data_IF_254307103038
#
_entry.id   IF_254307103038
#
_cell.length_a   1.000
_cell.length_b   1.000
_cell.length_c   1.000
_cell.angle_alpha   90.00
_cell.angle_beta   90.00
_cell.angle_gamma   90.00
#
_symmetry.space_group_name_H-M   'P 1'
#
loop_
_entity.id
_entity.type
_entity.pdbx_description
1 polymer ?
#
# COMPACT_ATOMS: atom_id res chain seq x y z
N UNK A 1 -20.64 -14.24 5.35
CA UNK A 1 -19.76 -13.41 6.13
C UNK A 1 -21.05 -12.13 5.60
N UNK A 2 -21.27 -10.87 6.55
CA UNK A 2 -21.68 -9.62 6.04
C UNK A 2 -21.25 -8.99 5.13
N UNK A 3 -21.84 -8.06 3.82
CA UNK A 3 -20.87 -7.57 3.15
C UNK A 3 -20.00 -6.43 3.13
N UNK A 4 -19.10 -6.28 2.76
CA UNK A 4 -18.13 -4.75 3.11
C UNK A 4 -18.50 -4.40 2.57
N UNK A 5 -17.70 -2.67 2.77
CA UNK A 5 -17.78 -1.49 2.00
C UNK A 5 -16.76 -1.34 1.73
N UNK A 6 -16.15 -1.38 0.18
CA UNK A 6 -14.78 -1.18 -0.04
C UNK A 6 -14.62 0.35 -1.14
N UNK A 7 -13.87 0.75 -0.74
CA UNK A 7 -13.08 2.17 -1.87
C UNK A 7 -11.80 1.57 -2.53
N UNK A 8 -12.43 1.47 -3.83
CA UNK A 8 -11.10 1.36 -4.56
C UNK A 8 -10.83 2.32 -5.74
N UNK A 9 -9.45 2.44 -5.82
CA UNK A 9 -8.65 3.34 -6.68
C UNK A 9 -8.25 2.77 -7.81
N UNK A 10 -7.81 3.38 -8.50
CA UNK A 10 -7.34 2.71 -10.12
C UNK A 10 -8.23 1.77 -10.90
N UNK A 11 -9.36 2.31 -10.84
CA UNK A 11 -10.54 1.03 -11.54
C UNK A 11 -10.40 1.06 -13.30
N UNK A 12 -9.66 1.88 -13.86
CA UNK A 12 -10.05 2.27 -15.06
C UNK A 12 -9.95 1.42 -16.25
N UNK A 13 -8.55 0.30 -15.60
CA UNK A 13 -8.26 -1.06 -16.46
C UNK A 13 -7.98 -2.03 -15.37
N UNK A 14 -7.54 -3.45 -15.78
CA UNK A 14 -6.39 -4.12 -15.27
C UNK A 14 -7.24 -4.38 -14.03
N UNK A 15 -6.42 -4.86 -13.04
CA UNK A 15 -6.56 -5.56 -11.71
C UNK A 15 -7.63 -4.90 -10.82
N UNK A 16 -7.73 -3.28 -10.98
CA UNK A 16 -8.69 -2.39 -10.43
C UNK A 16 -9.97 -2.46 -10.51
N UNK A 17 -10.49 -3.00 -12.33
CA UNK A 17 -11.69 -3.15 -12.85
C UNK A 17 -12.20 -4.84 -12.57
N UNK A 18 -11.27 -5.52 -12.59
CA UNK A 18 -11.63 -7.08 -12.27
C UNK A 18 -11.97 -7.25 -10.96
N UNK A 19 -11.36 -6.65 -9.87
CA UNK A 19 -11.28 -6.85 -8.83
C UNK A 19 -12.62 -6.28 -8.05
N UNK A 20 -13.26 -4.96 -8.88
CA UNK A 20 -14.76 -4.44 -8.75
C UNK A 20 -15.66 -5.96 -8.96
N UNK A 21 -15.57 -6.50 -10.24
CA UNK A 21 -16.34 -7.67 -10.97
C UNK A 21 -16.71 -8.13 -9.81
N UNK A 22 -15.33 -8.84 -9.16
CA UNK A 22 -15.43 -10.25 -8.27
C UNK A 22 -16.12 -9.78 -6.64
N UNK A 23 -15.88 -8.75 -6.46
CA UNK A 23 -15.90 -8.12 -4.90
C UNK A 23 -17.51 -7.74 -5.40
N UNK A 24 -18.08 -7.60 -6.34
CA UNK A 24 -19.36 -7.48 -6.36
C UNK A 24 -20.05 -8.79 -6.66
N UNK A 25 -19.67 -9.39 -7.32
CA UNK A 25 -20.07 -11.11 -7.33
C UNK A 25 -20.50 -11.64 -6.23
N UNK A 26 -19.52 -11.38 -5.09
CA UNK A 26 -19.59 -11.54 -3.17
C UNK A 26 -20.71 -11.04 -2.53
N UNK A 27 -21.23 -9.87 -3.24
CA UNK A 27 -22.42 -9.10 -2.29
C UNK A 27 -21.78 -7.74 -1.70
N UNK A 28 -20.73 -7.27 -2.28
CA UNK A 28 -19.72 -6.58 -1.44
C UNK A 28 -20.58 -4.82 -1.63
N UNK A 29 -20.55 -4.32 -1.27
CA UNK A 29 -20.39 -2.66 -1.50
C UNK A 29 -19.25 -1.60 -2.05
N UNK A 30 -18.91 -1.49 -3.57
CA UNK A 30 -18.27 -1.38 -4.17
C UNK A 30 -18.54 0.63 -4.38
N UNK A 31 -17.13 1.51 -3.65
CA UNK A 31 -17.34 2.21 -4.03
C UNK A 31 -15.86 2.45 -4.77
N UNK A 32 -15.78 3.16 -6.40
CA UNK A 32 -14.66 3.22 -7.55
C UNK A 32 -14.44 5.02 -7.33
N UNK A 33 -13.27 5.39 -7.47
CA UNK A 33 -12.85 6.38 -8.02
C UNK A 33 -11.46 6.18 -9.35
N UNK A 34 -11.84 7.40 -9.95
CA UNK A 34 -11.03 7.58 -11.35
C UNK A 34 -11.07 8.60 -11.99
N UNK A 35 -10.40 9.24 -13.11
CA UNK A 35 -10.24 10.50 -13.54
C UNK A 35 -9.93 10.05 -15.04
N UNK A 36 -11.13 11.06 -15.80
CA UNK A 36 -12.37 11.38 -15.57
C UNK A 36 -13.26 9.87 -15.46
N UNK A 37 -14.05 10.44 -14.89
CA UNK A 37 -15.04 9.12 -14.37
C UNK A 37 -15.79 8.67 -15.82
N UNK A 38 -16.32 9.65 -16.01
CA UNK A 38 -17.76 9.15 -16.82
C UNK A 38 -17.09 8.48 -18.27
N UNK A 39 -15.54 8.41 -18.59
CA UNK A 39 -15.03 7.74 -19.89
C UNK A 39 -14.81 6.59 -19.54
N UNK A 40 -13.51 7.02 -18.75
CA UNK A 40 -12.65 5.75 -17.67
C UNK A 40 -13.10 4.91 -17.26
N UNK A 41 -14.57 5.04 -16.33
CA UNK A 41 -15.00 4.12 -15.88
C UNK A 41 -16.71 3.51 -16.19
N UNK A 42 -16.67 4.27 -17.36
CA UNK A 42 -18.11 4.00 -18.04
C UNK A 42 -18.46 2.12 -17.84
N UNK A 43 -17.70 1.16 -18.12
CA UNK A 43 -17.32 -0.32 -18.08
C UNK A 43 -18.55 -0.84 -16.94
N UNK A 44 -18.08 0.01 -15.55
CA UNK A 44 -17.82 -0.35 -14.53
C UNK A 44 -19.63 0.13 -14.38
N UNK A 45 -20.36 1.20 -14.97
CA UNK A 45 -21.95 1.40 -14.47
C UNK A 45 -22.60 -0.01 -14.40
N UNK A 46 -22.32 -1.44 -14.91
CA UNK A 46 -23.29 -2.39 -15.03
C UNK A 46 -23.18 -2.93 -13.48
N UNK A 47 -22.19 -2.50 -13.09
CA UNK A 47 -21.92 -3.55 -11.99
C UNK A 47 -22.67 -3.07 -10.69
N UNK A 48 -22.87 -1.98 -10.74
CA UNK A 48 -24.00 -1.02 -9.89
C UNK A 48 -22.76 -1.15 -8.30
N UNK A 49 -21.74 -0.51 -8.57
CA UNK A 49 -20.60 0.29 -8.07
C UNK A 49 -21.00 1.66 -8.26
N UNK A 50 -20.62 2.12 -6.85
CA UNK A 50 -20.37 3.61 -7.00
C UNK A 50 -19.65 4.69 -7.48
N UNK A 51 -19.40 5.30 -8.75
CA UNK A 51 -18.73 5.98 -9.32
C UNK A 51 -18.55 7.26 -9.17
N UNK A 52 -17.00 7.55 -8.92
CA UNK A 52 -16.43 8.68 -8.44
C UNK A 52 -15.23 9.44 -8.95
N UNK A 53 -15.87 10.83 -9.60
CA UNK A 53 -14.36 11.13 -10.27
C UNK A 53 -13.96 11.99 -9.18
N UNK A 54 -12.33 10.83 -9.20
CA UNK A 54 -11.42 11.83 -7.75
C UNK A 54 -10.19 11.25 -8.37
N UNK A 55 -9.17 11.58 -8.54
CA UNK A 55 -7.86 11.35 -8.96
C UNK A 55 -7.11 11.38 -6.87
N UNK A 56 -6.42 10.53 -7.14
CA UNK A 56 -5.40 10.01 -6.19
C UNK A 56 -5.08 11.53 -5.86
N UNK A 57 -4.51 11.84 -6.58
CA UNK A 57 -3.54 12.99 -6.59
C UNK A 57 -4.07 14.27 -6.30
N UNK A 58 -5.44 14.61 -6.65
CA UNK A 58 -6.24 15.73 -5.64
C UNK A 58 -5.79 16.11 -4.65
N UNK A 59 -6.04 17.70 -4.48
CA UNK A 59 -5.93 18.63 -3.26
C UNK A 59 -7.01 17.59 -2.28
N UNK A 60 -6.27 18.13 -0.83
CA UNK A 60 -7.01 16.62 0.40
C UNK A 60 -7.99 17.89 0.65
N UNK A 61 -8.62 18.75 0.40
CA UNK A 61 -10.13 19.06 0.58
C UNK A 61 -10.66 18.29 -0.22
N UNK A 62 -10.69 18.25 -1.69
CA UNK A 62 -11.58 17.64 -2.78
C UNK A 62 -11.93 16.50 -2.17
N UNK A 63 -10.36 15.68 -2.07
CA UNK A 63 -10.48 14.42 -1.27
C UNK A 63 -11.40 13.67 -0.45
N UNK A 64 -11.45 15.26 0.36
CA UNK A 64 -12.60 14.81 1.66
C UNK A 64 -13.69 15.38 1.59
N UNK A 65 -13.96 15.93 0.59
CA UNK A 65 -15.55 16.50 0.00
C UNK A 65 -15.81 15.03 -0.73
N UNK A 66 -15.23 14.53 -1.59
CA UNK A 66 -15.62 13.68 -2.62
C UNK A 66 -15.96 12.06 -1.40
N UNK A 67 -15.42 11.89 -0.15
CA UNK A 67 -15.07 11.01 0.51
C UNK A 67 -16.21 11.36 1.46
N UNK A 68 -16.44 12.49 1.64
CA UNK A 68 -17.82 12.72 2.28
C UNK A 68 -19.42 12.51 1.36
N UNK A 69 -19.04 12.34 0.54
CA UNK A 69 -20.23 12.39 -0.55
C UNK A 69 -20.68 10.94 -0.56
N UNK A 70 -19.83 10.08 -0.34
CA UNK A 70 -20.17 8.41 0.04
C UNK A 70 -19.65 7.53 0.95
N UNK A 71 -19.53 8.42 2.00
CA UNK A 71 -19.50 7.62 3.49
C UNK A 71 -20.59 7.33 4.22
N UNK A 72 -21.67 7.83 3.75
CA UNK A 72 -23.18 7.30 4.39
C UNK A 72 -23.56 6.79 3.08
N UNK A 73 -23.18 6.44 1.94
CA UNK A 73 -23.99 5.65 1.41
C UNK A 73 -24.26 4.02 1.39
N UNK A 74 -23.30 3.57 2.53
CA UNK A 74 -23.78 2.00 2.87
C UNK A 74 -23.93 2.60 4.13
N UNK A 75 -24.51 1.57 5.06
CA UNK A 75 -24.99 2.10 6.31
C UNK A 75 -23.59 1.92 7.44
N UNK A 76 -22.89 0.95 6.97
CA UNK A 76 -21.57 0.46 7.77
C UNK A 76 -20.13 1.67 7.48
N UNK A 77 -20.27 2.71 6.51
CA UNK A 77 -19.30 3.39 5.83
C UNK A 77 -18.43 2.84 4.98
N UNK A 78 -17.25 3.02 5.18
CA UNK A 78 -16.11 2.43 4.77
C UNK A 78 -15.56 1.02 5.25
N UNK A 79 -15.16 -0.05 5.11
CA UNK A 79 -14.66 -1.06 5.51
C UNK A 79 -13.26 -1.06 5.19
N UNK A 80 -12.77 -1.04 3.72
CA UNK A 80 -11.29 -1.28 3.38
C UNK A 80 -11.43 -0.34 2.30
N UNK A 81 -9.89 0.12 2.28
CA UNK A 81 -9.22 1.00 1.44
C UNK A 81 -8.39 0.51 0.32
N UNK A 82 -8.49 0.42 -0.71
CA UNK A 82 -7.51 -0.35 -1.72
C UNK A 82 -6.77 0.40 -2.74
N UNK A 83 -5.83 0.58 -2.56
CA UNK A 83 -5.26 1.61 -3.11
C UNK A 83 -4.30 0.74 -4.64
N UNK A 84 -4.80 0.59 -5.67
CA UNK A 84 -4.50 -0.02 -6.81
C UNK A 84 -4.15 1.50 -7.81
N UNK A 85 -4.59 2.77 -7.81
CA UNK A 85 -4.08 3.63 -8.94
C UNK A 85 -2.60 3.45 -8.73
N UNK A 86 -2.17 3.09 -9.63
CA UNK A 86 -0.49 3.61 -10.26
C UNK A 86 -0.12 3.09 -11.70
N UNK A 87 0.93 3.50 -12.18
CA UNK A 87 1.72 3.22 -13.15
C UNK A 87 2.99 2.90 -13.30
N UNK A 88 3.82 2.21 -14.44
CA UNK A 88 5.14 2.13 -14.16
C UNK A 88 5.68 3.00 -14.64
N UNK A 89 7.28 3.25 -14.43
CA UNK A 89 7.86 4.01 -15.21
C UNK A 89 8.23 3.77 -16.41
N UNK A 90 8.13 4.16 -17.78
CA UNK A 90 8.18 3.85 -18.87
C UNK A 90 9.42 4.67 -19.61
N UNK A 91 10.17 4.34 -20.48
CA UNK A 91 10.96 5.29 -21.25
C UNK A 91 10.18 6.20 -21.60
N UNK A 92 9.24 5.79 -21.96
CA UNK A 92 7.87 7.02 -23.03
C UNK A 92 7.11 7.98 -22.10
N UNK A 93 7.11 7.42 -20.96
CA UNK A 93 6.87 8.63 -19.95
C UNK A 93 7.85 9.96 -19.31
N UNK A 94 7.43 11.05 -19.10
CA UNK A 94 7.98 11.63 -18.78
C UNK A 94 8.55 12.41 -17.91
N UNK A 95 8.06 11.56 -16.66
CA UNK A 95 8.57 12.36 -15.30
C UNK A 95 8.40 11.58 -14.10
N UNK A 96 9.48 11.48 -13.67
CA UNK A 96 9.34 10.02 -12.37
C UNK A 96 8.83 10.84 -11.41
N UNK A 97 9.08 11.85 -11.39
CA UNK A 97 7.98 13.18 -10.37
C UNK A 97 6.38 12.79 -10.18
N UNK A 98 5.66 12.39 -11.35
CA UNK A 98 4.08 11.89 -11.65
C UNK A 98 4.60 10.71 -11.17
N UNK A 99 5.54 9.98 -10.66
CA UNK A 99 4.90 8.52 -10.46
C UNK A 99 5.15 8.49 -9.27
N UNK A 100 6.13 9.29 -8.43
CA UNK A 100 5.59 9.87 -6.69
C UNK A 100 4.68 9.84 -6.46
N UNK A 101 4.04 10.97 -6.91
CA UNK A 101 2.69 11.91 -7.18
C UNK A 101 1.73 10.42 -6.95
N UNK A 102 1.27 9.64 -7.92
CA UNK A 102 0.28 8.76 -8.24
C UNK A 102 0.94 7.51 -7.43
N UNK A 103 1.88 7.16 -7.27
CA UNK A 103 2.10 5.54 -6.80
C UNK A 103 2.58 5.31 -5.42
N UNK A 104 2.84 6.81 -4.86
CA UNK A 104 3.65 6.59 -3.03
C UNK A 104 2.44 8.46 -2.78
N UNK A 105 2.51 9.37 -2.99
CA UNK A 105 1.53 10.78 -1.93
C UNK A 105 -0.25 10.14 -2.88
N UNK A 106 -0.29 9.44 -3.57
CA UNK A 106 -1.87 9.05 -4.00
C UNK A 106 -2.58 8.24 -3.03
N UNK A 107 -1.65 7.24 -2.40
CA UNK A 107 -2.40 6.36 -1.20
C UNK A 107 -2.27 7.06 -0.23
N UNK A 108 -1.49 7.94 0.18
CA UNK A 108 -0.93 8.42 1.49
C UNK A 108 -2.08 9.87 1.82
N UNK A 109 -2.51 10.50 0.51
CA UNK A 109 -3.54 11.56 0.67
C UNK A 109 -4.78 10.67 0.83
N UNK A 110 -5.34 10.19 0.23
CA UNK A 110 -6.66 8.89 0.15
C UNK A 110 -6.32 8.37 1.61
N UNK A 111 -5.66 7.95 2.27
CA UNK A 111 -5.54 7.10 3.65
C UNK A 111 -5.43 8.26 4.71
N UNK A 112 -4.69 9.51 4.59
CA UNK A 112 -4.82 9.92 5.26
C UNK A 112 -6.14 10.95 5.56
N UNK A 113 -7.03 10.86 5.00
CA UNK A 113 -8.59 11.64 4.41
C UNK A 113 -9.29 10.56 5.39
N UNK A 114 -9.31 9.24 5.00
CA UNK A 114 -9.52 8.27 5.97
C UNK A 114 -9.72 7.55 6.86
N UNK A 115 -8.44 7.46 7.42
CA UNK A 115 -7.64 6.95 8.65
C UNK A 115 -8.10 7.79 9.98
N UNK A 116 -8.70 8.69 9.96
CA UNK A 116 -9.55 9.68 10.90
C UNK A 116 -10.70 8.83 11.62
N UNK A 117 -11.39 8.10 10.24
CA UNK A 117 -12.79 7.66 10.35
C UNK A 117 -12.84 6.31 10.58
N UNK A 118 -11.90 5.69 9.70
CA UNK A 118 -11.59 4.00 9.78
C UNK A 118 -11.17 3.56 11.22
N UNK A 119 -10.01 4.80 11.83
CA UNK A 119 -9.32 4.43 13.52
C UNK A 119 -10.60 4.37 14.03
N UNK A 120 -11.89 5.37 14.26
CA UNK A 120 -13.05 5.47 14.60
C UNK A 120 -13.81 3.91 14.86
N UNK A 121 -13.65 3.37 14.07
CA UNK A 121 -14.15 1.78 13.48
C UNK A 121 -13.38 0.81 13.87
N UNK A 122 -11.79 0.89 14.05
CA UNK A 122 -10.91 -0.27 14.01
C UNK A 122 -9.78 -0.19 15.02
N UNK A 123 -10.00 -0.85 16.25
CA UNK A 123 -9.81 -0.66 17.27
C UNK A 123 -8.08 -1.44 17.55
N UNK A 124 -8.36 -2.36 16.82
CA UNK A 124 -6.79 -3.26 16.62
C UNK A 124 -5.69 -2.58 15.99
N UNK A 125 -5.93 -1.69 14.96
CA UNK A 125 -4.88 -0.53 14.19
C UNK A 125 -4.71 0.58 14.94
N UNK A 126 -4.95 0.83 16.15
CA UNK A 126 -4.62 1.73 16.82
C UNK A 126 -4.19 0.95 17.85
N UNK A 127 -4.42 -0.04 18.60
CA UNK A 127 -3.22 -0.50 19.30
C UNK A 127 -2.18 -1.32 18.62
N UNK A 128 -2.04 -1.17 17.74
CA UNK A 128 -1.12 -1.49 16.73
C UNK A 128 0.32 -0.06 16.84
N UNK A 129 -0.58 1.09 16.43
CA UNK A 129 0.18 2.35 16.26
C UNK A 129 0.34 3.06 17.66
N UNK A 130 -0.47 2.80 18.64
CA UNK A 130 -0.12 2.97 19.76
C UNK A 130 1.20 2.19 20.64
N UNK A 131 1.46 0.72 20.05
CA UNK A 131 2.65 -0.02 20.21
C UNK A 131 3.78 0.43 19.79
N UNK A 132 3.90 0.86 18.57
CA UNK A 132 4.93 1.63 17.71
C UNK A 132 5.46 2.90 17.68
N UNK A 133 4.55 4.07 17.61
CA UNK A 133 4.99 5.57 17.74
C UNK A 133 5.51 6.04 19.40
N UNK A 134 6.65 6.39 20.14
CA UNK A 134 6.61 6.29 21.06
C UNK A 134 7.09 5.39 22.31
N UNK A 135 7.49 3.93 21.14
CA UNK A 135 8.03 2.98 22.58
C UNK A 135 9.31 2.43 21.53
N UNK A 136 9.80 3.17 20.81
CA UNK A 136 11.07 2.41 19.87
C UNK A 136 11.77 2.03 20.77
N UNK A 137 12.60 0.99 21.14
CA UNK A 137 13.08 0.63 21.93
C UNK A 137 14.69 0.71 21.89
N UNK A 138 14.71 1.51 20.46
CA UNK A 138 16.09 1.57 19.87
C UNK A 138 17.14 2.79 20.92
N UNK A 139 18.28 2.55 21.20
CA UNK A 139 19.13 3.62 22.27
C UNK A 139 20.39 3.88 20.81
N UNK A 140 19.52 5.39 20.47
CA UNK A 140 20.45 6.15 19.43
C UNK A 140 22.09 6.65 19.56
N UNK A 141 22.18 6.44 20.57
CA UNK A 141 23.85 6.52 21.15
C UNK A 141 24.42 5.57 20.87
N UNK A 142 24.07 4.18 21.66
CA UNK A 142 24.69 2.56 21.01
C UNK A 142 24.86 2.67 19.43
N UNK A 143 23.20 3.18 18.73
CA UNK A 143 23.32 2.95 17.16
C UNK A 143 24.35 3.51 16.57
N UNK A 144 24.86 5.19 16.69
CA UNK A 144 25.22 5.96 16.35
C UNK A 144 26.93 5.14 16.41
N UNK A 145 27.58 4.41 17.33
CA UNK A 145 28.49 3.89 17.80
C UNK A 145 28.67 3.10 17.17
N UNK A 146 27.63 1.93 16.86
CA UNK A 146 28.12 0.96 15.86
C UNK A 146 28.69 1.14 13.98
N UNK A 147 27.55 2.33 14.17
CA UNK A 147 27.75 2.77 12.72
C UNK A 147 29.27 3.30 12.55
N UNK A 148 29.45 4.00 13.39
CA UNK A 148 31.36 4.55 13.66
C UNK A 148 31.99 3.18 13.68
N UNK A 149 31.88 2.13 14.28
CA UNK A 149 32.66 0.66 14.53
C UNK A 149 32.55 0.18 12.94
N UNK A 150 31.35 0.05 12.62
CA UNK A 150 31.18 -0.62 11.07
C UNK A 150 32.28 0.44 10.28
N UNK A 151 31.96 1.42 10.25
CA UNK A 151 32.81 2.41 8.86
C UNK A 151 34.03 2.22 9.45
N UNK A 152 34.67 2.23 10.38
CA UNK A 152 36.07 2.19 10.50
C UNK A 152 36.75 1.07 10.74
N UNK A 153 35.60 0.18 10.55
CA UNK A 153 36.32 -1.47 10.82
C UNK A 153 36.96 -1.41 12.40
N UNK A 154 35.90 -0.89 12.99
CA UNK A 154 36.60 -1.34 14.83
C UNK A 154 35.88 -1.83 15.78
N UNK A 155 35.94 -1.99 16.94
CA UNK A 155 35.03 -2.61 17.90
C UNK A 155 33.96 -3.60 17.75
N UNK A 156 33.14 -3.81 17.75
CA UNK A 156 32.13 -5.06 16.98
C UNK A 156 32.30 -5.33 15.75
N UNK A 157 32.95 -4.62 14.69
CA UNK A 157 33.86 -4.62 13.46
C UNK A 157 34.97 -5.14 13.14
N UNK A 158 35.50 -5.36 14.07
CA UNK A 158 37.32 -5.40 14.37
C UNK A 158 37.10 -6.84 13.45
N UNK A 159 38.08 -6.78 12.58
CA UNK A 159 38.37 -8.22 11.82
C UNK A 159 37.41 -9.07 10.56
N UNK A 160 36.25 -7.88 10.38
CA UNK A 160 35.17 -8.82 9.88
C UNK A 160 34.72 -7.63 8.79
N UNK A 161 34.60 -8.71 7.53
CA UNK A 161 33.83 -7.43 6.35
C UNK A 161 32.71 -7.36 6.43
N UNK A 162 32.80 -5.97 6.09
CA UNK A 162 30.97 -5.06 6.65
C UNK A 162 30.59 -5.17 5.21
N UNK A 163 29.49 -5.80 5.27
CA UNK A 163 28.31 -5.96 4.19
C UNK A 163 27.80 -4.60 3.99
N UNK A 164 27.79 -4.22 2.24
CA UNK A 164 26.97 -3.37 1.71
C UNK A 164 25.36 -2.50 3.02
N UNK A 165 24.97 -3.40 3.36
CA UNK A 165 23.82 -2.86 4.63
C UNK A 165 23.84 -3.84 5.91
N UNK A 166 23.63 -3.16 6.70
CA UNK A 166 23.60 -3.93 7.92
C UNK A 166 22.20 -3.33 9.02
N UNK A 167 21.22 -4.24 8.92
CA UNK A 167 19.92 -3.88 9.77
C UNK A 167 20.28 -3.38 10.97
N UNK A 168 20.15 -2.24 11.71
CA UNK A 168 19.94 -2.03 12.77
C UNK A 168 18.82 -1.89 13.47
N UNK A 169 19.00 -2.40 15.08
CA UNK A 169 17.77 -2.15 15.89
C UNK A 169 16.89 -4.15 15.97
N UNK A 170 16.46 -4.44 17.18
CA UNK A 170 15.49 -5.96 16.57
C UNK A 170 14.70 -6.03 16.07
N UNK A 171 14.08 -4.98 16.08
CA UNK A 171 12.85 -5.17 14.84
C UNK A 171 12.89 -5.00 13.57
N UNK A 172 14.14 -3.58 12.67
CA UNK A 172 14.57 -3.65 11.56
C UNK A 172 15.38 -5.24 11.27
N UNK A 173 16.12 -5.90 12.53
CA UNK A 173 16.58 -7.02 11.68
C UNK A 173 15.74 -8.32 11.69
N UNK A 174 14.60 -8.24 12.35
CA UNK A 174 13.26 -9.46 12.69
C UNK A 174 12.63 -9.24 11.15
N UNK A 175 12.39 -7.79 10.70
CA UNK A 175 11.76 -7.77 9.56
C UNK A 175 12.38 -8.16 8.53
N UNK A 176 13.46 -7.83 8.45
CA UNK A 176 14.53 -7.55 7.18
C UNK A 176 14.83 -9.82 7.21
N UNK A 177 14.96 -10.39 8.32
CA UNK A 177 15.29 -11.56 8.42
C UNK A 177 14.01 -12.16 7.72
N UNK A 178 12.79 -11.73 8.75
CA UNK A 178 11.10 -12.25 8.20
C UNK A 178 11.26 -12.60 7.00
N UNK A 179 11.51 -11.65 6.41
CA UNK A 179 11.29 -11.15 4.88
C UNK A 179 12.29 -11.99 3.96
N UNK A 180 13.28 -11.87 4.00
CA UNK A 180 14.10 -12.80 2.99
C UNK A 180 14.06 -14.55 3.69
N UNK A 181 13.38 -14.97 4.76
CA UNK A 181 13.18 -16.38 4.88
C UNK A 181 11.41 -17.10 4.34
N UNK A 182 10.80 -15.50 4.16
CA UNK A 182 9.83 -16.04 3.63
C UNK A 182 9.80 -15.73 2.21
N UNK A 183 10.36 -14.65 1.69
CA UNK A 183 10.65 -14.93 0.06
C UNK A 183 11.39 -16.22 -0.42
N UNK A 184 12.41 -16.44 0.42
CA UNK A 184 13.18 -17.73 -0.06
C UNK A 184 12.05 -18.77 0.09
N UNK A 185 11.44 -19.09 0.69
CA UNK A 185 9.92 -19.79 0.99
C UNK A 185 9.35 -19.95 -0.24
N UNK A 186 8.96 -19.00 -0.51
CA UNK A 186 8.18 -18.72 -1.79
C UNK A 186 8.63 -18.99 -3.13
N UNK A 187 9.76 -18.91 -3.23
CA UNK A 187 10.75 -19.01 -4.29
C UNK A 187 10.87 -20.33 -4.63
N UNK A 188 11.09 -21.33 -3.15
CA UNK A 188 11.23 -22.77 -3.35
C UNK A 188 9.45 -23.23 -3.41
N UNK A 189 8.76 -23.03 -2.70
CA UNK A 189 7.22 -23.63 -2.66
C UNK A 189 6.61 -23.19 -3.80
N UNK A 190 7.10 -22.04 -4.91
CA UNK A 190 6.23 -21.79 -6.44
C UNK A 190 7.24 -21.70 -7.53
N UNK A 191 8.30 -22.67 -7.37
CA UNK A 191 9.20 -22.74 -8.39
C UNK A 191 8.08 -22.89 -10.04
N UNK A 192 7.46 -23.79 -9.55
CA UNK A 192 6.60 -24.19 -10.94
C UNK A 192 5.84 -23.04 -11.61
N UNK A 193 5.29 -22.62 -10.94
CA UNK A 193 4.42 -20.94 -11.10
C UNK A 193 5.87 -20.21 -11.77
N UNK A 194 6.66 -20.17 -10.98
CA UNK A 194 7.58 -18.97 -10.93
C UNK A 194 8.27 -18.99 -12.50
N UNK A 195 8.73 -20.30 -12.85
CA UNK A 195 9.16 -20.71 -13.96
C UNK A 195 8.36 -21.08 -15.25
N UNK A 196 6.95 -21.47 -15.12
CA UNK A 196 6.17 -21.51 -16.21
C UNK A 196 5.96 -20.51 -16.91
N UNK A 197 6.33 -19.43 -16.91
CA UNK A 197 6.36 -18.17 -17.70
C UNK A 197 7.25 -18.01 -18.32
N UNK A 198 8.64 -19.33 -18.57
CA UNK A 198 9.65 -18.99 -19.39
C UNK A 198 9.50 -18.95 -20.93
N UNK A 199 9.84 -18.26 -22.00
CA UNK A 199 9.78 -18.46 -23.31
C UNK A 199 10.77 -19.70 -23.55
N UNK A 200 9.76 -21.22 -23.99
CA UNK A 200 10.35 -21.76 -24.14
C UNK A 200 11.37 -21.79 -25.77
N UNK A 201 12.49 -21.89 -25.92
CA UNK A 201 13.55 -22.23 -26.97
C UNK A 201 13.32 -23.32 -27.97
#
# INVERSE_FOLDING_TARGET
MAPQTLLITGCSSGFGAEFVHQRRALGDNIIVTGRPAETKLAHLKGTGASIIDLGVTAPEDVITANVEKVWDLYACGIDVVVNIAGYILSAAQKDLEDVFKTNFHGPLNITRVLLPKLRAKWTGVRACEQGVIGNEQGDSTKTVTRMIELTKSTGMAAGKTVPLRVPLGTEGWARIKGKCEEASKICEDREDVAKSTDVQQ
#
